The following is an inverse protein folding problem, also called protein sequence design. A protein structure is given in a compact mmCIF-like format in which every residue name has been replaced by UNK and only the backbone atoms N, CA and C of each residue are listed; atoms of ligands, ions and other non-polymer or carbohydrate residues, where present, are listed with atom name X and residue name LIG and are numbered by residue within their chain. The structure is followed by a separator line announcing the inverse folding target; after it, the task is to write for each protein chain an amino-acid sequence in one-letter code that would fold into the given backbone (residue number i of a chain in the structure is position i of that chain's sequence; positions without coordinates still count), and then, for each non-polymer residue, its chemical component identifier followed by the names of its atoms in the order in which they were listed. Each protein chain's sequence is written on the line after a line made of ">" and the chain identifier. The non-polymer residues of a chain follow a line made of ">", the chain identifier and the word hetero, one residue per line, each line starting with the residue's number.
data_IF_549647744466
#
_entry.id   IF_549647744466
#
_cell.length_a   1.000
_cell.length_b   1.000
_cell.length_c   1.000
_cell.angle_alpha   90.00
_cell.angle_beta   90.00
_cell.angle_gamma   90.00
#
_symmetry.space_group_name_H-M   'P 1'
#
loop_
_entity.id
_entity.type
_entity.pdbx_description
1 polymer ?
#
# COMPACT_ATOMS: atom_id res chain seq x y z
N UNK A 1 1.24 -11.64 18.25
CA UNK A 1 1.62 -10.85 16.83
C UNK A 1 0.48 -11.45 15.72
N UNK A 2 -0.49 -11.32 15.89
CA UNK A 2 -1.34 -11.51 14.67
C UNK A 2 -2.08 -10.18 14.66
N UNK A 3 -2.15 -10.38 12.89
CA UNK A 3 -2.67 -9.25 12.35
C UNK A 3 -1.73 -8.62 11.70
N UNK A 4 -0.43 -8.80 11.41
CA UNK A 4 0.62 -7.87 10.97
C UNK A 4 0.68 -8.22 9.30
N UNK A 5 0.46 -7.42 8.68
CA UNK A 5 0.68 -7.66 7.06
C UNK A 5 1.59 -6.69 6.25
N UNK A 6 1.86 -7.53 5.06
CA UNK A 6 2.96 -6.59 4.21
C UNK A 6 2.77 -6.73 2.70
N UNK A 7 3.04 -5.17 2.07
CA UNK A 7 2.46 -5.33 0.21
C UNK A 7 4.19 -4.73 0.04
N UNK A 8 4.29 -5.27 -1.25
CA UNK A 8 5.33 -4.59 -2.21
C UNK A 8 4.87 -3.30 -2.71
N UNK A 9 5.14 -2.11 -2.79
CA UNK A 9 5.29 -1.39 -3.85
C UNK A 9 5.70 -2.03 -5.06
N UNK A 10 5.47 -1.15 -6.10
CA UNK A 10 5.71 -1.36 -7.68
C UNK A 10 6.21 -0.68 -8.70
N UNK A 11 6.82 -0.60 -9.75
CA UNK A 11 7.14 0.06 -10.64
C UNK A 11 6.79 -0.35 -12.25
N UNK A 12 7.00 0.48 -13.17
CA UNK A 12 6.55 -0.28 -14.55
C UNK A 12 8.00 -0.28 -14.88
N UNK A 13 8.17 -1.54 -15.40
CA UNK A 13 9.55 -1.95 -15.89
C UNK A 13 9.44 -1.95 -17.70
N UNK A 14 8.47 -1.55 -18.25
CA UNK A 14 8.49 -1.05 -19.37
C UNK A 14 6.49 -0.86 -19.95
N UNK A 15 6.67 0.42 -21.01
CA UNK A 15 5.32 0.56 -21.54
C UNK A 15 4.51 2.15 -20.48
N UNK A 16 5.12 2.48 -19.88
CA UNK A 16 4.33 3.65 -19.49
C UNK A 16 3.82 5.42 -20.01
N UNK A 17 4.76 5.12 -20.83
CA UNK A 17 3.75 6.07 -21.79
C UNK A 17 2.57 5.04 -23.12
N UNK A 18 3.26 4.24 -23.41
CA UNK A 18 2.20 3.09 -24.17
C UNK A 18 1.30 3.01 -23.75
N UNK A 19 1.03 3.02 -22.56
CA UNK A 19 -0.35 1.82 -22.04
C UNK A 19 -1.13 3.18 -21.80
N UNK A 20 -1.10 4.40 -21.73
CA UNK A 20 -1.52 5.24 -21.66
C UNK A 20 -2.53 5.43 -23.05
N UNK A 21 -1.76 4.95 -24.03
CA UNK A 21 -2.49 4.34 -25.89
C UNK A 21 -2.80 3.04 -25.70
N UNK A 22 -3.46 2.31 -24.91
CA UNK A 22 -4.02 1.05 -24.70
C UNK A 22 -2.87 -0.13 -25.04
N UNK A 23 -1.77 -0.11 -25.06
CA UNK A 23 -1.05 -1.22 -25.38
C UNK A 23 -0.65 -1.66 -23.96
N UNK A 24 0.07 -3.11 -24.12
CA UNK A 24 0.21 -3.80 -22.55
C UNK A 24 1.67 -2.86 -21.83
N UNK A 25 1.79 -3.41 -20.78
CA UNK A 25 2.99 -2.39 -19.92
C UNK A 25 2.75 -3.83 -18.95
N UNK A 26 4.12 -3.81 -18.41
CA UNK A 26 5.21 -5.04 -17.31
C UNK A 26 5.41 -3.98 -15.91
N UNK A 27 4.26 -4.47 -15.14
CA UNK A 27 4.58 -3.54 -13.70
C UNK A 27 5.62 -4.97 -12.79
N UNK A 28 6.22 -4.50 -12.34
CA UNK A 28 7.16 -5.58 -11.41
C UNK A 28 6.98 -4.61 -9.91
N UNK A 29 7.14 -6.00 -8.41
CA UNK A 29 7.14 -5.37 -7.61
C UNK A 29 8.55 -4.71 -7.12
N UNK A 30 9.15 -4.09 -6.32
CA UNK A 30 9.88 -3.44 -5.55
C UNK A 30 10.37 -4.42 -4.32
N UNK A 31 11.22 -5.15 -3.99
CA UNK A 31 11.14 -6.03 -2.82
C UNK A 31 11.13 -5.05 -1.59
N UNK A 32 12.32 -4.10 -1.83
CA UNK A 32 13.13 -3.23 -0.80
C UNK A 32 12.29 -2.16 -0.35
N UNK A 33 11.02 -1.57 -1.03
CA UNK A 33 9.87 -0.70 -0.83
C UNK A 33 8.29 -1.72 -0.76
N UNK A 34 8.11 -1.39 0.86
CA UNK A 34 6.95 -1.97 1.35
C UNK A 34 6.16 -1.12 2.33
N UNK A 35 4.85 -1.43 2.14
CA UNK A 35 3.81 -0.81 2.90
C UNK A 35 3.24 -2.07 4.15
N UNK A 36 3.23 -1.87 5.24
CA UNK A 36 3.23 -2.61 6.40
C UNK A 36 1.73 -2.13 7.48
N UNK A 37 0.90 -3.13 7.74
CA UNK A 37 -0.20 -2.44 8.28
C UNK A 37 -0.26 -3.22 9.28
N UNK A 38 -0.92 -3.11 10.24
CA UNK A 38 -1.94 -4.36 11.87
C UNK A 38 -3.09 -3.51 12.07
N UNK A 39 -3.75 -4.62 12.99
CA UNK A 39 -5.11 -4.33 13.64
C UNK A 39 -4.85 -4.54 15.13
N UNK A 40 -5.33 -3.99 15.82
CA UNK A 40 -5.45 -4.51 17.22
C UNK A 40 -6.92 -3.98 17.60
N UNK A 41 -7.88 -4.80 18.48
CA UNK A 41 -8.61 -4.25 18.94
C UNK A 41 -9.03 -2.93 19.43
N UNK A 42 -9.82 -1.95 18.83
CA UNK A 42 -10.06 -0.87 19.40
C UNK A 42 -11.29 -1.17 20.39
N UNK A 43 -11.48 -0.09 21.70
CA UNK A 43 -12.35 0.28 22.12
C UNK A 43 -13.96 1.27 21.72
N UNK A 44 -13.46 1.85 20.72
CA UNK A 44 -14.80 2.43 20.14
C UNK A 44 -14.77 2.48 18.69
N UNK A 45 -15.38 1.76 17.68
CA UNK A 45 -15.71 1.94 16.24
C UNK A 45 -13.99 1.37 15.70
N UNK A 46 -14.27 1.82 14.53
CA UNK A 46 -12.86 1.84 13.85
C UNK A 46 -11.94 2.94 13.53
N UNK A 47 -10.30 2.91 13.79
CA UNK A 47 -9.55 3.74 13.86
C UNK A 47 -8.25 3.84 12.45
N UNK A 48 -8.25 4.53 12.04
CA UNK A 48 -6.91 4.45 10.70
C UNK A 48 -5.92 5.16 11.64
N UNK A 49 -4.61 4.54 11.92
CA UNK A 49 -3.54 5.53 12.33
C UNK A 49 -2.87 5.39 10.90
N UNK A 50 -2.65 6.74 10.42
CA UNK A 50 -1.66 6.82 8.90
C UNK A 50 -0.19 7.52 9.66
N UNK A 51 0.50 7.14 10.18
CA UNK A 51 1.68 6.76 11.12
C UNK A 51 2.76 7.68 9.78
N UNK A 52 2.73 7.35 8.58
CA UNK A 52 3.48 8.28 7.87
C UNK A 52 3.51 10.12 7.72
N UNK A 53 2.19 9.45 7.39
CA UNK A 53 1.65 11.52 7.27
C UNK A 53 1.43 11.85 8.91
N UNK A 54 1.09 11.27 10.06
CA UNK A 54 1.17 11.68 11.13
C UNK A 54 -0.77 12.31 11.62
N UNK A 55 -1.01 11.40 10.91
CA UNK A 55 -2.71 11.57 11.11
C UNK A 55 -3.50 10.24 11.39
N UNK A 56 -4.46 10.68 12.20
CA UNK A 56 -5.60 9.90 12.91
C UNK A 56 -7.09 9.87 12.03
N UNK A 57 -7.34 8.87 11.33
CA UNK A 57 -9.25 8.93 11.31
C UNK A 57 -10.11 8.41 11.88
N UNK A 58 -10.77 8.55 12.41
CA UNK A 58 -12.31 7.78 13.13
C UNK A 58 -13.29 7.62 11.68
N UNK A 59 -13.47 6.65 11.05
CA UNK A 59 -14.42 5.77 10.39
C UNK A 59 -15.70 5.81 10.88
#
# INVERSE_FOLDING_TARGET
>A
MEGRFTAPGKIILFGEHAVVYGKPAIAIPVAGMRATAWSEPGEEGITINAMDIKKKYKL
#
